data_IF_503696605496
#
_entry.id   IF_503696605496
#
_cell.length_a   1.000
_cell.length_b   1.000
_cell.length_c   1.000
_cell.angle_alpha   90.00
_cell.angle_beta   90.00
_cell.angle_gamma   90.00
#
_symmetry.space_group_name_H-M   'P 1'
#
loop_
_entity.id
_entity.type
_entity.pdbx_description
1 polymer ?
#
# COMPACT_ATOMS: atom_id res chain seq x y z
N UNK A 1 5.13 -3.40 44.69
CA UNK A 1 4.36 -2.01 43.84
C UNK A 1 5.62 -2.70 41.86
N UNK A 2 4.18 -3.20 41.30
CA UNK A 2 4.42 -3.12 40.18
C UNK A 2 3.43 -3.53 39.24
N UNK A 3 3.12 -2.37 38.44
CA UNK A 3 1.57 -2.16 38.10
C UNK A 3 1.78 -3.09 36.48
N UNK A 4 0.60 -4.62 36.56
CA UNK A 4 0.35 -5.04 35.63
C UNK A 4 -0.67 -4.19 34.77
N UNK A 5 0.44 -3.95 33.23
CA UNK A 5 -0.52 -2.79 32.26
C UNK A 5 -1.72 -3.61 31.69
N UNK A 6 -2.81 -3.57 32.38
CA UNK A 6 -4.27 -4.12 31.53
C UNK A 6 -4.04 -3.46 30.32
N UNK A 7 -4.12 -4.49 29.06
CA UNK A 7 -4.38 -4.56 27.89
C UNK A 7 -6.28 -3.74 27.45
N UNK A 8 -5.70 -2.45 27.48
CA UNK A 8 -7.41 -2.17 27.54
C UNK A 8 -8.38 -2.76 26.28
N UNK A 9 -9.27 -3.88 27.00
CA UNK A 9 -10.29 -4.55 26.49
C UNK A 9 -11.45 -3.45 25.80
N UNK A 10 -11.20 -3.07 24.48
CA UNK A 10 -12.08 -2.36 23.82
C UNK A 10 -12.96 -2.62 23.76
N UNK A 11 -14.16 -2.16 24.17
CA UNK A 11 -15.42 -2.50 24.05
C UNK A 11 -16.07 -2.82 23.25
N UNK A 12 -17.14 -3.78 23.01
CA UNK A 12 -18.06 -3.99 21.55
C UNK A 12 -18.76 -2.87 21.29
N UNK A 13 -18.97 -1.49 21.67
CA UNK A 13 -19.80 -0.56 20.77
C UNK A 13 -18.96 0.82 20.79
N UNK A 14 -17.61 0.61 20.76
CA UNK A 14 -16.65 1.49 20.01
C UNK A 14 -16.94 2.64 18.94
N UNK A 15 -17.83 3.50 18.80
CA UNK A 15 -18.32 4.97 18.21
C UNK A 15 -16.73 5.68 17.79
N UNK A 16 -16.44 5.45 16.35
CA UNK A 16 -15.40 6.84 15.88
C UNK A 16 -15.77 7.83 15.94
N UNK A 17 -15.29 8.73 16.42
CA UNK A 17 -16.16 10.18 16.32
C UNK A 17 -15.91 10.28 14.70
N UNK A 18 -17.08 11.31 14.17
CA UNK A 18 -16.98 11.30 12.82
C UNK A 18 -15.92 12.28 12.17
N UNK A 19 -14.78 13.19 12.87
CA UNK A 19 -14.00 13.76 13.05
C UNK A 19 -12.99 13.09 12.29
N UNK A 20 -12.63 11.67 13.60
CA UNK A 20 -11.78 10.68 13.10
C UNK A 20 -11.76 10.01 11.54
N UNK A 21 -13.11 9.66 11.57
CA UNK A 21 -13.46 8.72 10.29
C UNK A 21 -13.01 10.15 9.27
N UNK A 22 -13.46 11.21 8.87
CA UNK A 22 -13.15 12.21 7.91
C UNK A 22 -11.79 12.66 7.37
N UNK A 23 -10.71 12.58 8.87
CA UNK A 23 -9.84 13.14 8.78
C UNK A 23 -8.66 11.71 8.35
N UNK A 24 -9.18 10.30 8.90
CA UNK A 24 -8.64 8.83 8.01
C UNK A 24 -8.86 9.04 6.46
N UNK A 25 -10.17 9.06 6.58
CA UNK A 25 -10.21 8.52 4.94
C UNK A 25 -9.87 9.96 3.84
N UNK A 26 -9.63 10.76 4.70
CA UNK A 26 -9.11 11.92 3.21
C UNK A 26 -8.21 10.97 2.50
N UNK A 27 -8.41 12.20 1.06
CA UNK A 27 -6.90 11.82 -0.22
C UNK A 27 -5.61 11.97 0.30
N UNK A 28 -4.69 10.99 0.42
CA UNK A 28 -3.61 10.97 0.67
C UNK A 28 -2.32 10.19 0.25
N UNK A 29 -1.56 9.78 -0.18
CA UNK A 29 -0.62 8.82 0.11
C UNK A 29 -0.76 8.02 1.30
N UNK A 30 -0.81 6.22 0.75
CA UNK A 30 -1.28 5.50 1.91
C UNK A 30 -0.56 4.62 1.40
N UNK A 31 0.14 3.29 2.33
CA UNK A 31 0.70 1.87 2.16
C UNK A 31 -0.60 1.27 1.70
N UNK A 32 0.15 0.38 0.56
CA UNK A 32 -1.09 -0.54 -0.40
C UNK A 32 0.02 -1.90 -0.57
N UNK A 33 -0.45 -2.98 -0.37
CA UNK A 33 -0.08 -3.98 -1.30
C UNK A 33 -0.46 -4.14 -2.89
N UNK A 34 0.71 -3.77 -3.11
CA UNK A 34 0.76 -4.10 -5.13
C UNK A 34 1.49 -5.22 -5.83
N UNK A 35 0.77 -6.07 -6.07
CA UNK A 35 0.93 -7.51 -6.63
C UNK A 35 1.92 -6.91 -8.01
N UNK A 36 2.92 -7.81 -7.89
CA UNK A 36 3.91 -7.73 -8.42
C UNK A 36 4.12 -7.79 -10.04
N UNK A 37 2.87 -8.93 -10.55
CA UNK A 37 2.44 -9.12 -11.82
C UNK A 37 1.60 -8.39 -12.20
N UNK A 38 0.80 -7.79 -11.85
CA UNK A 38 0.10 -7.06 -12.21
C UNK A 38 0.76 -5.41 -12.91
N UNK A 39 2.46 -5.02 -11.91
CA UNK A 39 2.84 -4.12 -12.59
C UNK A 39 3.58 -4.78 -14.02
N UNK A 40 4.30 -5.78 -13.97
CA UNK A 40 5.20 -6.32 -14.96
C UNK A 40 4.57 -8.01 -15.68
N UNK A 41 3.50 -7.37 -16.02
CA UNK A 41 2.51 -8.63 -16.52
C UNK A 41 3.00 -8.93 -18.29
N UNK A 42 4.33 -8.56 -18.35
CA UNK A 42 4.58 -9.02 -19.63
C UNK A 42 5.65 -10.20 -19.54
N UNK A 43 6.45 -10.47 -18.11
CA UNK A 43 7.15 -11.48 -17.29
C UNK A 43 5.93 -12.63 -16.67
N UNK A 44 5.40 -13.04 -17.70
CA UNK A 44 4.21 -14.66 -17.59
C UNK A 44 4.79 -15.87 -17.21
N UNK A 45 6.16 -15.96 -17.60
CA UNK A 45 6.69 -17.43 -16.98
C UNK A 45 7.51 -17.43 -16.06
N UNK A 46 7.14 -16.57 -14.87
CA UNK A 46 7.70 -16.38 -13.52
C UNK A 46 7.20 -15.41 -12.34
N UNK A 47 7.35 -16.55 -11.20
CA UNK A 47 6.50 -16.04 -10.06
C UNK A 47 7.59 -15.06 -9.61
N UNK A 48 7.24 -14.21 -8.45
CA UNK A 48 7.89 -13.42 -7.58
C UNK A 48 8.07 -13.82 -5.92
N UNK A 49 8.90 -13.50 -5.28
CA UNK A 49 9.08 -13.79 -4.09
C UNK A 49 9.57 -12.70 -3.46
N UNK A 50 8.73 -12.01 -2.74
CA UNK A 50 6.91 -11.49 -2.01
C UNK A 50 6.26 -11.35 -3.87
N UNK A 51 5.19 -12.31 -3.62
CA UNK A 51 4.36 -11.83 -4.57
C UNK A 51 3.67 -10.51 -5.09
N UNK A 52 3.97 -9.46 -3.69
CA UNK A 52 3.27 -8.40 -3.53
C UNK A 52 4.58 -7.26 -3.04
N UNK A 53 4.44 -6.44 -2.90
CA UNK A 53 5.50 -5.67 -2.39
C UNK A 53 4.35 -4.06 -1.66
N UNK A 54 4.72 -3.44 -0.46
CA UNK A 54 4.08 -2.50 0.02
C UNK A 54 4.69 -1.12 -0.55
N UNK A 55 3.83 0.05 -1.49
CA UNK A 55 3.75 0.94 -1.64
C UNK A 55 3.11 2.24 -1.33
N UNK A 56 3.56 3.54 -1.22
CA UNK A 56 2.71 4.40 -0.99
C UNK A 56 1.82 4.56 -2.33
N UNK A 57 1.04 4.54 -2.24
CA UNK A 57 -0.52 4.94 -3.41
C UNK A 57 -1.33 5.88 -3.08
N UNK A 58 -1.69 6.97 -4.20
CA UNK A 58 -3.12 7.15 -3.47
C UNK A 58 -4.15 6.77 -3.42
N UNK A 59 -5.09 7.02 -1.86
CA UNK A 59 -6.12 6.17 -1.60
C UNK A 59 -6.61 7.71 -0.54
N UNK A 60 -8.13 7.22 -0.52
CA UNK A 60 -9.27 8.25 0.14
C UNK A 60 -10.13 8.63 -0.77
N UNK A 61 -10.77 9.31 0.04
CA UNK A 61 -11.75 9.77 -0.79
C UNK A 61 -12.33 11.25 -0.95
N UNK A 62 -12.37 11.62 -1.91
CA UNK A 62 -12.47 13.16 -2.02
C UNK A 62 -14.14 13.35 -1.20
N UNK A 63 -14.68 14.88 -1.11
CA UNK A 63 -15.51 15.57 -1.00
C UNK A 63 -16.70 15.59 -1.59
N UNK A 64 -16.37 15.53 -3.24
CA UNK A 64 -17.48 15.30 -4.27
C UNK A 64 -16.94 13.75 -5.04
N UNK A 65 -18.61 13.37 -5.41
CA UNK A 65 -18.01 11.57 -6.06
C UNK A 65 -17.26 12.00 -7.37
N UNK A 66 -17.70 12.84 -7.81
CA UNK A 66 -17.46 13.51 -9.43
C UNK A 66 -15.55 13.98 -9.36
N UNK A 67 -14.43 13.65 -8.63
CA UNK A 67 -13.47 14.21 -8.23
C UNK A 67 -12.94 12.41 -7.62
N UNK A 68 -11.69 12.17 -8.34
CA UNK A 68 -10.70 11.46 -8.25
C UNK A 68 -9.35 11.74 -7.59
N UNK A 69 -9.32 10.75 -6.64
CA UNK A 69 -7.67 10.93 -5.71
C UNK A 69 -6.54 10.56 -6.46
N UNK A 70 -6.01 11.27 -7.08
CA UNK A 70 -5.04 11.48 -8.16
C UNK A 70 -3.50 11.71 -7.78
N UNK A 71 -2.05 11.08 -7.85
CA UNK A 71 -0.64 11.49 -7.63
C UNK A 71 -0.46 12.84 -8.11
N UNK A 72 -0.08 13.99 -7.28
CA UNK A 72 0.65 15.10 -8.36
C UNK A 72 1.86 14.80 -8.50
N UNK A 73 2.49 14.30 -7.30
CA UNK A 73 4.29 13.70 -7.07
C UNK A 73 4.27 12.43 -7.11
N UNK A 74 5.62 11.92 -7.84
CA UNK A 74 5.52 10.42 -7.34
C UNK A 74 7.60 10.54 -7.65
N UNK A 75 8.15 9.28 -7.40
CA UNK A 75 9.44 9.11 -7.50
C UNK A 75 9.25 7.60 -7.44
N UNK A 76 10.50 6.88 -8.03
CA UNK A 76 10.74 5.01 -8.33
C UNK A 76 11.72 4.81 -7.53
N UNK A 77 11.13 4.12 -6.43
CA UNK A 77 11.83 2.90 -5.64
C UNK A 77 12.42 1.52 -6.41
N UNK A 78 13.59 1.29 -5.96
CA UNK A 78 13.92 0.03 -6.09
C UNK A 78 13.81 -0.75 -5.22
N UNK A 79 13.60 -2.31 -5.89
CA UNK A 79 12.83 -3.25 -4.35
C UNK A 79 13.91 -3.98 -4.80
N UNK A 80 14.34 -5.62 -3.72
CA UNK A 80 14.97 -6.51 -4.37
C UNK A 80 14.06 -7.75 -4.18
N UNK A 81 13.84 -8.57 -5.52
CA UNK A 81 12.85 -9.33 -4.98
C UNK A 81 13.81 -10.83 -5.34
N UNK A 82 12.94 -11.96 -5.45
CA UNK A 82 13.12 -13.03 -6.15
C UNK A 82 12.33 -13.11 -7.13
N UNK A 83 13.47 -13.86 -8.45
CA UNK A 83 12.25 -14.10 -9.54
C UNK A 83 12.57 -16.00 -9.36
N UNK A 84 11.70 -16.67 -9.68
CA UNK A 84 11.58 -17.72 -9.59
C UNK A 84 10.97 -18.55 -10.55
N UNK A 85 11.28 -19.54 -11.51
CA UNK A 85 10.90 -20.45 -12.13
C UNK A 85 11.46 -21.46 -12.16
N UNK A 86 10.15 -22.65 -11.80
CA UNK A 86 9.93 -23.66 -11.07
C UNK A 86 10.94 -24.64 -11.64
N UNK A 87 11.55 -25.47 -11.03
CA UNK A 87 12.51 -26.82 -11.81
C UNK A 87 13.74 -25.70 -12.18
N UNK A 88 13.69 -24.64 -12.69
CA UNK A 88 14.94 -24.27 -13.67
C UNK A 88 15.84 -22.92 -12.83
N UNK A 89 15.06 -21.85 -12.59
CA UNK A 89 16.21 -21.17 -12.22
C UNK A 89 15.33 -20.17 -10.84
N UNK A 90 15.97 -19.71 -9.59
CA UNK A 90 15.77 -18.99 -9.11
C UNK A 90 17.13 -17.59 -8.94
N UNK A 91 16.53 -16.31 -8.89
CA UNK A 91 17.64 -15.52 -8.85
C UNK A 91 17.18 -14.19 -8.10
N UNK A 92 17.65 -12.74 -7.20
CA UNK A 92 17.29 -12.03 -7.10
C UNK A 92 17.58 -10.84 -7.86
N UNK A 93 16.61 -10.50 -8.18
CA UNK A 93 16.92 -9.04 -9.21
C UNK A 93 16.55 -7.98 -8.64
N UNK A 94 16.83 -7.11 -9.19
CA UNK A 94 16.13 -5.17 -8.61
C UNK A 94 15.02 -4.92 -9.83
N UNK A 95 13.54 -4.59 -8.97
CA UNK A 95 12.22 -3.87 -9.50
C UNK A 95 12.55 -2.57 -9.66
N UNK A 96 11.81 -1.95 -10.01
CA UNK A 96 11.32 -0.21 -9.56
C UNK A 96 9.87 -0.23 -10.10
N UNK A 97 9.86 0.76 -8.82
CA UNK A 97 7.86 0.79 -8.86
C UNK A 97 7.69 2.03 -8.43
N UNK A 98 6.95 2.57 -9.02
CA UNK A 98 6.24 4.18 -8.61
C UNK A 98 5.10 4.19 -7.22
N UNK A 99 6.04 5.39 -6.49
CA UNK A 99 5.02 5.45 -5.36
C UNK A 99 4.73 7.02 -5.47
N UNK A 100 3.81 7.28 -4.77
CA UNK A 100 3.51 8.92 -4.73
C UNK A 100 3.68 9.42 -3.52
N UNK A 101 4.09 10.64 -3.90
CA UNK A 101 4.47 11.17 -2.50
C UNK A 101 3.53 12.48 -2.37
N UNK A 102 2.73 12.88 -3.19
CA UNK A 102 1.48 14.11 -3.04
C UNK A 102 0.55 13.39 -3.50
N UNK A 103 -0.68 13.49 -3.53
CA UNK A 103 -2.23 13.27 -3.93
C UNK A 103 -2.82 14.46 -3.71
N UNK A 104 -3.70 14.66 -4.39
CA UNK A 104 -4.74 15.67 -4.55
C UNK A 104 -6.44 15.10 -5.60
N UNK A 105 -7.49 15.71 -4.61
CA UNK A 105 -8.95 15.72 -5.43
C UNK A 105 -8.93 16.05 -6.55
N UNK A 106 -8.94 15.49 -8.08
CA UNK A 106 -8.81 16.14 -9.16
C UNK A 106 -10.32 15.60 -10.89
#
# INVERSE_FOLDING_TARGET
>A
TASITKGAEKSKNEVIPLLDVVTKSLCQPREVLVDIFSEYAEDTEHNYIPSCVVLNRCGGCCSDEALECVPTETHNVTMEVIRHRPMVQQRRILLSFTEHTSCICR
#
